data_IF_410914469920
#
_entry.id   IF_410914469920
#
_cell.length_a   1.000
_cell.length_b   1.000
_cell.length_c   1.000
_cell.angle_alpha   90.00
_cell.angle_beta   90.00
_cell.angle_gamma   90.00
#
_symmetry.space_group_name_H-M   'P 1'
#
loop_
_entity.id
_entity.type
_entity.pdbx_description
1 polymer ?
#
# COMPACT_ATOMS: atom_id res chain seq x y z
N UNK A 1 -43.95 63.01 54.64
CA UNK A 1 -42.46 64.17 54.07
C UNK A 1 -41.43 63.65 54.61
N UNK A 2 -40.48 62.55 54.06
CA UNK A 2 -38.96 62.88 54.01
C UNK A 2 -38.62 62.05 53.38
N UNK A 3 -37.57 62.89 52.31
CA UNK A 3 -36.99 62.12 50.82
C UNK A 3 -36.05 61.63 51.71
N UNK A 4 -36.30 59.78 50.56
CA UNK A 4 -35.74 58.71 50.74
C UNK A 4 -34.36 58.64 49.61
N UNK A 5 -32.88 59.13 49.64
CA UNK A 5 -31.90 59.15 48.95
C UNK A 5 -31.56 57.22 48.57
N UNK A 6 -31.91 57.28 47.32
CA UNK A 6 -32.11 55.79 46.53
C UNK A 6 -30.51 55.85 45.94
N UNK A 7 -29.32 55.03 46.63
CA UNK A 7 -28.11 54.60 46.41
C UNK A 7 -27.92 54.33 44.32
N UNK A 8 -27.37 54.21 43.74
CA UNK A 8 -27.35 53.70 42.79
C UNK A 8 -26.41 52.31 43.16
N UNK A 9 -26.82 51.56 42.58
CA UNK A 9 -26.02 50.13 43.02
C UNK A 9 -25.80 49.38 41.72
N UNK A 10 -24.27 49.70 41.23
CA UNK A 10 -23.95 49.05 39.95
C UNK A 10 -23.89 47.90 40.26
N UNK A 11 -24.71 47.14 39.33
CA UNK A 11 -24.84 45.17 39.03
C UNK A 11 -23.93 45.33 38.13
N UNK A 12 -22.73 44.64 38.11
CA UNK A 12 -21.81 43.81 37.86
C UNK A 12 -22.03 42.51 37.54
N UNK A 13 -22.65 42.79 36.43
CA UNK A 13 -23.29 40.90 36.22
C UNK A 13 -21.90 40.30 35.36
N UNK A 14 -21.28 39.25 35.85
CA UNK A 14 -20.50 38.04 35.96
C UNK A 14 -21.31 37.37 34.85
N UNK A 15 -20.95 37.53 33.22
CA UNK A 15 -21.38 36.68 31.94
C UNK A 15 -20.35 35.77 32.43
N UNK A 16 -20.93 34.33 33.30
CA UNK A 16 -20.15 33.17 33.06
C UNK A 16 -20.51 32.66 31.05
N UNK A 17 -19.44 32.85 30.36
CA UNK A 17 -19.08 32.81 28.84
C UNK A 17 -18.79 31.41 29.65
N UNK A 18 -19.70 30.26 29.61
CA UNK A 18 -19.50 28.40 29.08
C UNK A 18 -18.60 28.41 27.91
N UNK A 19 -17.62 28.57 27.46
CA UNK A 19 -16.66 27.94 27.29
C UNK A 19 -16.99 26.42 26.58
N UNK A 20 -18.14 26.07 26.12
CA UNK A 20 -18.03 24.58 25.70
C UNK A 20 -16.68 24.32 25.15
N UNK A 21 -15.90 23.28 25.64
CA UNK A 21 -15.00 22.93 24.94
C UNK A 21 -15.17 22.03 23.51
N UNK A 22 -15.15 22.88 22.29
CA UNK A 22 -15.37 22.05 21.33
C UNK A 22 -14.61 20.61 21.17
N UNK A 23 -15.58 20.08 21.57
CA UNK A 23 -14.74 18.36 21.15
C UNK A 23 -14.07 18.34 19.72
N UNK A 24 -12.79 18.92 19.79
CA UNK A 24 -11.96 18.81 18.78
C UNK A 24 -12.48 17.10 17.84
N UNK A 25 -12.37 17.15 16.69
CA UNK A 25 -12.35 16.13 16.03
C UNK A 25 -11.46 15.06 16.56
N UNK A 26 -11.58 13.96 16.90
CA UNK A 26 -9.97 13.34 17.44
C UNK A 26 -9.12 13.03 15.98
N UNK A 27 -8.00 14.03 16.72
CA UNK A 27 -7.09 13.63 15.81
C UNK A 27 -6.34 12.30 15.29
N UNK A 28 -6.75 11.84 14.24
CA UNK A 28 -5.97 10.70 13.47
C UNK A 28 -4.30 10.59 14.02
N UNK A 29 -3.87 10.41 15.07
CA UNK A 29 -2.36 9.90 15.72
C UNK A 29 -2.19 8.37 15.00
N UNK A 30 -0.98 8.70 14.56
CA UNK A 30 0.01 7.12 13.95
C UNK A 30 0.54 6.62 15.85
N UNK A 31 0.40 5.50 15.60
CA UNK A 31 1.09 4.35 16.87
C UNK A 31 1.89 3.15 16.51
N UNK A 32 2.46 3.32 17.00
CA UNK A 32 2.79 1.80 17.44
C UNK A 32 2.35 0.99 17.93
N UNK A 33 1.67 -0.26 17.44
CA UNK A 33 0.44 -1.58 18.44
C UNK A 33 1.70 -2.15 19.35
N UNK A 34 2.02 -2.92 20.71
CA UNK A 34 2.12 -4.39 20.77
C UNK A 34 1.71 -5.34 20.24
N UNK A 35 0.29 -5.17 20.13
CA UNK A 35 -0.15 -6.93 19.09
C UNK A 35 0.40 -6.61 18.09
N UNK A 36 0.36 -5.77 17.20
CA UNK A 36 0.87 -5.80 15.63
C UNK A 36 2.35 -6.34 15.84
N UNK A 37 3.35 -5.19 16.48
CA UNK A 37 4.73 -6.21 16.43
C UNK A 37 4.69 -7.31 17.03
N UNK A 38 3.83 -7.86 17.95
CA UNK A 38 3.92 -9.26 18.17
C UNK A 38 3.84 -10.10 17.75
N UNK A 39 2.45 -10.07 16.89
CA UNK A 39 2.41 -11.05 16.16
C UNK A 39 2.97 -11.31 14.81
N UNK A 40 3.62 -9.85 14.31
CA UNK A 40 4.51 -9.84 12.91
C UNK A 40 5.79 -10.28 13.35
N UNK A 41 6.25 -10.47 14.73
CA UNK A 41 8.05 -10.79 15.06
C UNK A 41 7.62 -12.74 14.95
N UNK A 42 6.39 -13.16 15.75
CA UNK A 42 6.09 -14.28 15.70
C UNK A 42 5.94 -15.33 14.36
N UNK A 43 5.57 -14.12 13.46
CA UNK A 43 5.19 -14.89 12.09
C UNK A 43 6.98 -14.63 11.20
N UNK A 44 7.66 -13.58 11.71
CA UNK A 44 8.97 -12.96 11.10
C UNK A 44 9.77 -14.78 11.79
N UNK A 45 9.85 -15.07 12.54
CA UNK A 45 10.49 -16.04 13.29
C UNK A 45 9.97 -17.73 13.08
N UNK A 46 8.62 -17.66 12.39
CA UNK A 46 7.64 -18.94 11.95
C UNK A 46 8.40 -18.98 10.45
N UNK A 47 9.25 -17.74 9.72
CA UNK A 47 9.42 -17.94 8.49
C UNK A 47 8.50 -17.64 7.43
N UNK A 48 7.67 -16.54 7.60
CA UNK A 48 6.99 -15.88 6.43
C UNK A 48 7.38 -15.11 5.60
N UNK A 49 7.84 -14.84 4.60
CA UNK A 49 8.16 -14.14 3.90
C UNK A 49 7.75 -12.60 3.85
N UNK A 50 6.48 -12.38 4.25
CA UNK A 50 5.73 -10.97 4.07
C UNK A 50 6.10 -10.37 5.42
N UNK A 51 6.92 -10.99 6.78
CA UNK A 51 7.34 -10.65 7.97
C UNK A 51 8.77 -10.59 8.06
N UNK A 52 9.47 -11.26 6.62
CA UNK A 52 10.92 -11.47 6.22
C UNK A 52 11.78 -10.29 6.11
N UNK A 53 10.74 -9.40 5.05
CA UNK A 53 11.32 -7.98 4.73
C UNK A 53 12.36 -7.35 5.82
N UNK A 54 13.57 -6.83 5.37
CA UNK A 54 13.86 -5.89 6.29
C UNK A 54 14.66 -4.60 6.00
N UNK A 55 13.75 -3.67 5.43
CA UNK A 55 13.84 -2.56 5.15
C UNK A 55 14.71 -1.81 6.44
N UNK A 56 14.39 -2.03 7.33
CA UNK A 56 14.18 -1.23 9.19
C UNK A 56 16.01 -2.00 9.63
N UNK A 57 17.04 -2.05 9.08
CA UNK A 57 18.05 -3.29 8.83
C UNK A 57 18.30 -3.18 10.64
N UNK A 58 18.61 -2.30 11.10
CA UNK A 58 18.87 -1.70 12.83
C UNK A 58 17.80 -2.38 13.50
N UNK A 59 16.67 -2.37 13.38
CA UNK A 59 15.16 -2.59 14.00
C UNK A 59 15.33 -4.15 13.94
N UNK A 60 15.61 -4.71 12.74
CA UNK A 60 15.44 -6.13 12.30
C UNK A 60 16.04 -7.46 12.94
N UNK A 61 17.79 -6.31 13.27
CA UNK A 61 19.04 -7.19 13.05
C UNK A 61 18.04 -7.30 14.92
N UNK A 62 17.88 -6.52 15.69
CA UNK A 62 17.69 -6.27 16.96
C UNK A 62 16.48 -7.65 17.11
N UNK A 63 15.59 -7.32 16.60
CA UNK A 63 14.54 -8.48 16.43
C UNK A 63 14.91 -10.00 16.65
N UNK A 64 16.16 -9.88 15.25
CA UNK A 64 16.72 -11.09 15.40
C UNK A 64 17.60 -11.73 16.26
N UNK A 65 18.30 -10.82 17.24
CA UNK A 65 19.24 -11.52 18.16
C UNK A 65 18.73 -11.59 19.30
N UNK A 66 17.42 -10.61 19.50
CA UNK A 66 16.53 -10.87 21.04
C UNK A 66 15.46 -11.98 21.10
N UNK A 67 15.01 -12.58 19.72
CA UNK A 67 13.82 -13.74 19.29
C UNK A 67 14.43 -14.89 19.23
N UNK A 68 15.57 -15.11 18.37
CA UNK A 68 16.40 -15.93 17.84
C UNK A 68 16.44 -17.21 18.35
N UNK A 69 16.40 -17.30 19.95
CA UNK A 69 16.76 -18.43 21.10
C UNK A 69 15.11 -18.92 20.84
N UNK A 70 13.80 -17.97 20.82
CA UNK A 70 12.47 -18.69 20.79
C UNK A 70 11.72 -19.54 19.58
N UNK A 71 12.51 -19.81 18.48
CA UNK A 71 12.44 -20.15 17.18
C UNK A 71 11.80 -21.40 17.30
N UNK A 72 11.91 -21.86 18.25
CA UNK A 72 11.19 -23.36 18.42
C UNK A 72 9.66 -23.27 19.55
N UNK A 73 9.31 -21.97 20.21
CA UNK A 73 8.50 -21.53 20.61
C UNK A 73 7.20 -22.36 20.59
N UNK A 74 6.58 -22.32 21.24
CA UNK A 74 5.16 -23.65 20.79
C UNK A 74 4.29 -22.79 19.95
N UNK A 75 4.11 -21.12 20.35
CA UNK A 75 3.71 -20.01 19.63
C UNK A 75 4.13 -20.00 17.67
N UNK A 76 5.37 -20.18 17.79
CA UNK A 76 6.51 -20.37 16.59
C UNK A 76 6.12 -21.04 15.66
N UNK A 77 5.90 -22.17 16.50
CA UNK A 77 5.40 -23.87 15.73
C UNK A 77 4.19 -24.04 15.49
N UNK A 78 3.16 -23.36 16.18
CA UNK A 78 1.87 -23.23 15.87
C UNK A 78 1.91 -22.33 14.34
N UNK A 79 1.88 -20.71 14.59
CA UNK A 79 2.26 -19.69 13.18
C UNK A 79 2.90 -20.75 12.26
N UNK A 80 3.71 -21.47 12.04
CA UNK A 80 4.37 -22.40 11.06
C UNK A 80 3.33 -23.50 11.01
N UNK A 81 3.12 -24.03 11.55
CA UNK A 81 1.78 -24.83 11.10
C UNK A 81 0.34 -24.30 10.43
N UNK A 82 0.11 -23.31 11.05
CA UNK A 82 -1.41 -22.55 10.38
C UNK A 82 -0.57 -22.36 8.62
N UNK A 83 0.49 -21.84 8.62
CA UNK A 83 0.66 -21.03 7.19
C UNK A 83 0.91 -22.08 6.31
N UNK A 84 1.40 -23.25 6.90
CA UNK A 84 1.60 -24.44 6.27
C UNK A 84 0.29 -24.73 5.68
N UNK A 85 -0.66 -25.37 6.33
CA UNK A 85 -2.15 -25.96 6.05
C UNK A 85 -2.76 -25.19 6.26
N UNK A 86 -2.66 -23.98 6.44
CA UNK A 86 -4.33 -23.21 5.95
C UNK A 86 -3.87 -21.93 5.57
N UNK A 87 -2.77 -21.46 5.10
CA UNK A 87 -2.44 -20.45 4.44
C UNK A 87 -2.58 -18.89 5.37
N UNK A 88 -2.52 -19.09 6.37
CA UNK A 88 -2.35 -18.49 7.79
C UNK A 88 -1.12 -17.14 7.68
N UNK A 89 -1.24 -16.33 7.17
CA UNK A 89 0.08 -15.01 6.52
C UNK A 89 -1.15 -13.80 6.51
N UNK A 90 -0.18 -12.84 6.02
CA UNK A 90 -0.29 -11.88 5.43
C UNK A 90 -1.61 -11.04 6.49
N UNK A 91 -3.08 -10.58 6.09
CA UNK A 91 -3.52 -9.95 6.68
C UNK A 91 -4.16 -10.65 7.76
N UNK A 92 -4.64 -11.47 7.82
CA UNK A 92 -4.88 -12.81 8.21
C UNK A 92 -5.03 -12.47 10.00
N UNK A 93 -2.88 -12.34 9.73
CA UNK A 93 -2.07 -11.87 10.99
C UNK A 93 -2.75 -10.62 11.43
N UNK A 94 -2.66 -9.60 10.63
CA UNK A 94 -2.93 -8.51 11.12
C UNK A 94 -4.41 -8.45 11.58
N UNK A 95 -5.43 -9.15 11.19
CA UNK A 95 -6.67 -9.26 11.38
C UNK A 95 -6.56 -9.99 13.20
N UNK A 96 -6.09 -10.87 13.03
CA UNK A 96 -6.18 -11.54 14.39
C UNK A 96 -5.80 -10.46 15.94
N UNK A 97 -4.35 -9.69 15.34
CA UNK A 97 -3.85 -8.58 16.16
C UNK A 97 -4.89 -7.83 16.58
N UNK A 98 -5.50 -7.27 15.98
CA UNK A 98 -6.51 -6.03 16.29
C UNK A 98 -7.96 -6.28 17.00
N UNK A 99 -8.02 -7.56 17.24
CA UNK A 99 -9.17 -8.63 17.28
C UNK A 99 -8.68 -8.93 18.86
N UNK A 100 -7.16 -8.66 19.41
CA UNK A 100 -7.43 -9.15 20.77
C UNK A 100 -7.38 -8.12 21.74
N UNK A 101 -7.58 -8.41 23.31
CA UNK A 101 -7.28 -7.16 24.11
C UNK A 101 -5.78 -6.80 24.03
N UNK A 102 -5.72 -5.41 24.91
CA UNK A 102 -3.68 -5.35 25.40
C UNK A 102 -3.10 -6.41 25.97
N UNK A 103 -2.31 -7.06 25.57
CA UNK A 103 -0.98 -7.87 26.37
C UNK A 103 -0.91 -7.66 28.18
N UNK A 104 -0.65 -8.36 28.73
CA UNK A 104 -0.91 -9.76 28.44
C UNK A 104 -1.64 -11.00 28.29
N UNK A 105 -2.76 -10.28 28.47
CA UNK A 105 -3.81 -11.29 28.50
C UNK A 105 -3.95 -11.55 27.22
N UNK A 106 -4.40 -10.65 25.79
CA UNK A 106 -4.19 -11.09 24.66
C UNK A 106 -5.90 -11.98 24.57
N UNK A 107 -7.16 -11.93 24.69
CA UNK A 107 -8.05 -12.56 24.94
C UNK A 107 -8.98 -11.46 23.81
N UNK A 108 -9.81 -12.78 22.65
CA UNK A 108 -10.87 -12.30 22.19
C UNK A 108 -11.39 -10.73 22.40
N UNK A 109 -11.64 -9.64 21.61
CA UNK A 109 -12.30 -8.34 22.35
C UNK A 109 -14.02 -8.93 21.88
N UNK A 110 -13.91 -9.55 20.53
CA UNK A 110 -15.70 -10.11 20.50
C UNK A 110 -15.42 -11.52 20.22
N UNK A 111 -16.34 -12.38 20.24
CA UNK A 111 -16.46 -13.84 19.92
C UNK A 111 -16.03 -14.37 18.82
N UNK A 112 -14.89 -14.94 18.90
CA UNK A 112 -14.45 -15.59 17.73
C UNK A 112 -14.89 -16.62 17.10
N UNK A 113 -15.67 -16.76 15.59
CA UNK A 113 -16.02 -17.38 14.73
C UNK A 113 -15.12 -18.27 14.04
N UNK A 114 -15.98 -19.04 13.05
CA UNK A 114 -14.94 -20.04 11.76
C UNK A 114 -14.47 -18.99 10.64
N UNK A 115 -15.39 -17.51 10.69
CA UNK A 115 -14.84 -16.60 10.08
C UNK A 115 -13.92 -15.29 10.75
N UNK A 116 -14.32 -15.17 12.10
CA UNK A 116 -13.74 -14.03 13.07
C UNK A 116 -12.75 -14.62 13.99
N UNK A 117 -11.71 -14.34 14.04
CA UNK A 117 -11.14 -12.91 12.85
C UNK A 117 -10.51 -12.85 11.91
N UNK A 118 -10.02 -14.07 10.89
CA UNK A 118 -10.35 -14.55 9.80
C UNK A 118 -10.76 -16.02 8.94
N UNK A 119 -11.58 -16.49 8.73
CA UNK A 119 -11.52 -17.84 8.03
C UNK A 119 -10.22 -19.24 7.69
N UNK A 120 -9.34 -18.44 7.56
CA UNK A 120 -7.96 -19.00 7.56
C UNK A 120 -7.24 -19.74 8.88
N UNK A 121 -7.82 -18.83 9.74
CA UNK A 121 -7.34 -19.56 11.65
C UNK A 121 -9.09 -20.15 12.12
N UNK A 122 -9.67 -20.18 11.73
CA UNK A 122 -11.11 -20.63 12.38
C UNK A 122 -11.13 -20.45 13.54
N UNK A 123 -12.20 -20.96 14.17
CA UNK A 123 -12.76 -20.51 15.50
C UNK A 123 -11.36 -21.02 16.80
N UNK A 124 -11.26 -22.39 16.40
CA UNK A 124 -10.21 -23.49 17.86
C UNK A 124 -9.29 -23.11 17.32
N UNK A 125 -8.55 -22.90 16.14
CA UNK A 125 -7.08 -21.98 16.03
C UNK A 125 -6.85 -20.68 16.19
N UNK A 126 -7.80 -19.88 16.68
CA UNK A 126 -7.83 -18.28 16.80
C UNK A 126 -7.40 -18.64 18.32
N UNK A 127 -8.20 -19.08 19.09
CA UNK A 127 -8.43 -19.40 20.38
C UNK A 127 -7.39 -20.30 20.99
N UNK A 128 -7.06 -21.05 20.25
CA UNK A 128 -5.42 -21.74 20.28
C UNK A 128 -4.25 -20.78 20.66
N UNK A 129 -4.25 -20.23 19.37
CA UNK A 129 -2.95 -18.89 19.14
C UNK A 129 -3.10 -17.94 20.23
N UNK A 130 -4.21 -17.49 20.29
CA UNK A 130 -3.92 -16.10 21.29
C UNK A 130 -3.48 -16.59 22.65
N UNK A 131 -3.89 -17.96 23.11
CA UNK A 131 -3.22 -18.22 23.99
C UNK A 131 -1.88 -19.01 24.13
N UNK A 132 -1.45 -19.39 22.54
CA UNK A 132 0.22 -19.77 22.64
C UNK A 132 0.72 -18.45 22.91
N UNK A 133 -0.17 -17.13 22.01
CA UNK A 133 0.91 -15.76 21.94
C UNK A 133 1.12 -15.47 23.00
N UNK A 134 0.31 -15.38 24.24
CA UNK A 134 0.24 -15.08 25.39
C UNK A 134 1.37 -15.07 26.60
N UNK A 135 1.61 -16.92 25.97
CA UNK A 135 2.63 -17.57 26.14
C UNK A 135 4.00 -16.99 25.79
N UNK A 136 4.38 -16.64 24.36
CA UNK A 136 5.38 -16.08 23.98
C UNK A 136 5.60 -15.30 24.67
N UNK A 137 4.73 -13.76 25.04
CA UNK A 137 5.09 -12.22 25.45
C UNK A 137 5.39 -12.28 26.55
N UNK A 138 5.25 -13.77 27.48
CA UNK A 138 5.83 -13.59 28.96
C UNK A 138 6.77 -14.21 28.98
N UNK A 139 7.03 -15.30 27.85
CA UNK A 139 8.68 -16.05 28.56
C UNK A 139 9.30 -15.36 27.25
N UNK A 140 9.09 -14.31 26.63
CA UNK A 140 10.42 -13.60 26.04
C UNK A 140 10.80 -12.38 26.66
N UNK A 141 9.27 -11.66 27.55
CA UNK A 141 9.65 -10.61 28.42
C UNK A 141 9.49 -9.57 27.04
N UNK A 142 8.52 -9.75 25.85
CA UNK A 142 8.21 -8.94 25.10
C UNK A 142 8.09 -7.43 25.48
N UNK A 143 7.50 -7.22 26.55
CA UNK A 143 7.39 -5.90 27.49
C UNK A 143 8.39 -5.26 27.41
N UNK A 144 10.11 -6.22 27.84
CA UNK A 144 11.31 -5.03 28.23
C UNK A 144 11.65 -4.94 26.61
N UNK A 145 11.55 -5.64 25.50
CA UNK A 145 11.96 -5.51 24.13
C UNK A 145 11.27 -4.24 23.58
N UNK A 146 9.93 -4.34 23.46
CA UNK A 146 8.98 -3.36 23.26
C UNK A 146 9.24 -1.64 24.33
N UNK A 147 9.19 -2.44 25.32
CA UNK A 147 10.34 -0.76 26.00
C UNK A 147 11.22 0.03 25.68
N UNK A 148 11.93 -1.17 25.68
CA UNK A 148 13.46 -0.44 25.15
C UNK A 148 13.58 0.18 23.75
N UNK A 149 12.54 -0.14 22.76
CA UNK A 149 12.34 0.29 21.06
C UNK A 149 11.28 1.91 21.58
N UNK A 150 11.02 2.14 22.35
CA UNK A 150 10.35 3.29 22.35
C UNK A 150 10.50 4.45 22.14
N UNK A 151 11.72 5.02 22.11
CA UNK A 151 12.22 6.04 21.23
C UNK A 151 12.45 5.84 19.80
N UNK A 152 12.48 4.78 19.29
CA UNK A 152 12.49 4.66 18.03
C UNK A 152 10.90 4.15 17.22
N UNK A 153 10.17 3.97 17.89
CA UNK A 153 8.50 4.21 17.60
C UNK A 153 8.01 5.37 17.75
N UNK A 154 8.47 6.55 18.77
CA UNK A 154 8.32 7.51 18.78
C UNK A 154 8.57 8.73 17.67
N UNK A 155 10.55 8.29 17.54
CA UNK A 155 10.16 8.84 15.99
C UNK A 155 9.71 8.51 15.06
N UNK A 156 9.40 6.96 14.51
CA UNK A 156 8.62 6.64 13.69
C UNK A 156 7.43 7.26 13.45
N UNK A 157 6.62 7.42 15.14
CA UNK A 157 5.33 8.29 14.46
C UNK A 157 5.57 9.78 14.50
N UNK A 158 6.63 10.38 14.73
CA UNK A 158 6.63 11.93 14.54
C UNK A 158 6.76 12.03 13.43
N UNK A 159 7.79 11.25 12.97
CA UNK A 159 7.84 11.50 11.39
C UNK A 159 6.77 11.26 10.39
N UNK A 160 6.08 10.03 10.79
CA UNK A 160 4.56 9.97 9.98
C UNK A 160 3.61 11.02 10.31
N UNK A 161 3.89 12.05 11.06
CA UNK A 161 2.73 13.09 10.72
C UNK A 161 3.03 14.09 9.59
N UNK A 162 3.93 14.08 8.93
CA UNK A 162 4.01 14.98 8.28
C UNK A 162 2.79 14.46 6.64
N UNK A 163 2.53 12.61 6.36
CA UNK A 163 1.26 12.35 5.81
C UNK A 163 -0.07 13.02 6.10
N UNK A 164 -0.07 12.83 7.48
CA UNK A 164 -1.15 13.40 8.14
C UNK A 164 -1.87 14.77 7.68
N UNK A 165 -1.17 15.88 6.76
CA UNK A 165 -1.04 16.87 6.71
C UNK A 165 -2.72 17.33 5.57
N UNK A 166 -2.38 15.72 4.90
CA UNK A 166 -3.22 16.33 3.49
C UNK A 166 -4.70 14.95 3.45
N UNK A 167 -4.70 14.49 4.81
CA UNK A 167 -5.49 13.08 5.39
C UNK A 167 -6.97 13.98 5.90
N UNK A 168 -7.88 13.58 4.70
CA UNK A 168 -9.08 13.75 5.42
C UNK A 168 -10.24 12.58 5.15
N UNK A 169 -10.84 12.19 6.69
CA UNK A 169 -11.33 11.34 6.81
C UNK A 169 -12.71 11.43 6.94
N UNK A 170 -13.45 12.41 7.22
CA UNK A 170 -14.98 12.95 6.22
C UNK A 170 -15.07 12.85 5.27
N UNK A 171 -13.81 12.47 4.06
CA UNK A 171 -14.03 11.71 2.76
C UNK A 171 -14.86 10.36 2.58
N UNK A 172 -14.66 9.55 3.80
CA UNK A 172 -15.20 8.25 3.60
C UNK A 172 -16.24 8.41 3.75
N UNK A 173 -16.84 8.90 4.68
CA UNK A 173 -18.45 8.88 4.66
C UNK A 173 -19.36 10.16 3.60
N UNK A 174 -18.78 10.65 2.82
CA UNK A 174 -19.29 11.79 1.96
C UNK A 174 -19.57 10.58 0.57
N UNK A 175 -17.70 9.87 0.62
CA UNK A 175 -17.76 8.89 -0.35
C UNK A 175 -19.10 8.07 -0.27
N UNK A 176 -18.63 6.66 0.48
CA UNK A 176 -19.16 5.79 0.98
C UNK A 176 -20.99 5.77 1.43
N UNK A 177 -21.31 6.78 1.90
CA UNK A 177 -22.86 7.16 2.22
C UNK A 177 -23.03 6.45 3.85
N UNK A 178 -22.11 5.98 4.15
CA UNK A 178 -22.33 5.04 5.41
C UNK A 178 -22.32 5.64 6.41
N UNK A 179 -22.97 6.17 7.23
CA UNK A 179 -22.94 7.03 8.30
C UNK A 179 -22.54 6.69 9.84
N UNK A 180 -21.69 4.69 9.71
CA UNK A 180 -21.09 4.74 10.72
C UNK A 180 -19.65 5.55 11.43
N UNK A 181 -20.24 5.72 12.14
CA UNK A 181 -18.69 6.78 12.59
C UNK A 181 -18.21 5.79 13.48
N UNK A 182 -17.62 4.75 12.56
CA UNK A 182 -16.44 4.04 13.37
C UNK A 182 -14.99 4.56 13.62
N UNK A 183 -14.58 3.92 14.57
CA UNK A 183 -12.98 4.93 15.25
C UNK A 183 -11.95 4.84 13.75
N UNK A 184 -11.15 5.15 13.64
CA UNK A 184 -10.29 5.02 12.64
C UNK A 184 -9.04 4.75 13.49
N UNK A 185 -8.13 4.00 13.35
CA UNK A 185 -6.81 4.02 13.87
C UNK A 185 -5.44 3.65 12.71
N UNK A 186 -4.56 4.15 12.80
CA UNK A 186 -3.48 4.48 12.05
C UNK A 186 -2.61 3.56 13.16
N UNK A 187 -1.96 2.72 12.58
CA UNK A 187 -1.15 1.70 13.37
C UNK A 187 0.13 1.53 12.27
N UNK A 188 1.95 1.85 12.43
CA UNK A 188 2.66 1.75 12.27
C UNK A 188 2.98 -0.05 12.26
N UNK A 189 3.60 -0.75 11.19
CA UNK A 189 3.70 -1.75 11.43
C UNK A 189 5.15 -1.65 11.46
N UNK A 190 6.39 -1.75 12.56
CA UNK A 190 7.75 -1.36 12.37
C UNK A 190 8.45 -2.74 11.54
N UNK A 191 7.62 -3.85 12.11
CA UNK A 191 8.02 -5.16 11.71
C UNK A 191 7.86 -5.69 10.26
N UNK A 192 6.54 -4.93 9.84
CA UNK A 192 6.09 -5.65 8.74
C UNK A 192 6.53 -4.75 7.45
N UNK A 193 7.49 -4.61 7.22
CA UNK A 193 8.49 -4.56 6.29
C UNK A 193 7.42 -3.48 5.05
N UNK A 194 7.39 -4.28 4.06
CA UNK A 194 6.47 -3.23 3.01
C UNK A 194 4.87 -3.65 2.73
N UNK A 195 4.61 -4.80 4.22
CA UNK A 195 3.33 -4.89 3.67
C UNK A 195 2.43 -4.18 4.92
N UNK A 196 1.50 -3.39 4.41
CA UNK A 196 0.06 -3.23 4.77
C UNK A 196 -1.17 -3.80 4.36
N UNK A 197 -1.68 -3.65 5.71
CA UNK A 197 -3.12 -4.22 5.66
C UNK A 197 -4.08 -3.28 6.80
N UNK A 198 -5.87 -3.30 6.05
CA UNK A 198 -6.43 -2.72 6.11
C UNK A 198 -7.60 -3.40 7.33
N UNK A 199 -7.63 -4.22 8.53
CA UNK A 199 -8.67 -4.69 9.09
C UNK A 199 -9.59 -4.01 9.73
N UNK A 200 -10.60 -4.60 9.95
CA UNK A 200 -11.77 -3.74 10.79
C UNK A 200 -12.33 -4.99 11.89
N UNK A 201 -12.60 -4.50 13.09
CA UNK A 201 -13.92 -5.29 14.48
C UNK A 201 -14.48 -4.14 14.00
N UNK A 202 -15.52 -5.35 14.23
CA UNK A 202 -17.20 -5.18 14.81
C UNK A 202 -17.87 -5.62 15.72
N UNK A 203 -18.54 -4.84 16.53
CA UNK A 203 -18.78 -5.17 18.03
C UNK A 203 -19.96 -6.00 17.62
N UNK A 204 -20.75 -6.87 18.76
CA UNK A 204 -22.21 -6.83 18.79
C UNK A 204 -23.22 -5.87 18.43
N UNK A 205 -22.66 -4.26 19.23
CA UNK A 205 -23.65 -3.62 18.81
C UNK A 205 -23.55 -2.57 17.74
N UNK A 206 -22.82 -3.17 16.95
CA UNK A 206 -22.51 -2.45 15.41
C UNK A 206 -21.88 -1.10 15.72
N UNK A 207 -20.65 -0.95 17.10
CA UNK A 207 -19.54 -0.11 16.72
C UNK A 207 -18.34 -0.79 16.09
N UNK A 208 -18.08 0.21 15.18
CA UNK A 208 -16.48 -0.50 14.70
C UNK A 208 -15.49 0.27 15.03
N UNK A 209 -14.51 -0.24 14.41
CA UNK A 209 -13.20 0.13 14.42
C UNK A 209 -11.96 0.03 12.85
N UNK A 210 -11.65 0.69 12.74
CA UNK A 210 -11.22 0.36 10.87
C UNK A 210 -9.70 1.17 11.21
N UNK A 211 -8.66 -0.14 10.62
CA UNK A 211 -7.56 0.04 11.01
C UNK A 211 -6.89 0.25 9.51
N UNK A 212 -5.79 1.13 9.47
CA UNK A 212 -4.91 1.49 9.08
C UNK A 212 -3.19 0.77 9.15
N UNK A 213 -3.05 -0.14 8.97
CA UNK A 213 -1.66 -0.74 9.23
C UNK A 213 -0.77 -0.18 8.43
N UNK A 214 0.14 0.38 8.43
CA UNK A 214 1.45 0.85 7.48
C UNK A 214 2.64 0.31 8.22
N UNK A 215 3.14 -0.50 6.73
CA UNK A 215 4.57 -0.64 7.01
C UNK A 215 5.45 -0.30 6.95
N UNK A 216 6.69 -0.53 7.06
CA UNK A 216 7.63 1.16 7.15
C UNK A 216 8.79 0.47 5.96
N UNK A 217 8.99 1.34 5.06
CA UNK A 217 10.22 0.27 3.79
C UNK A 217 10.87 1.66 3.72
N UNK A 218 11.26 2.65 3.76
CA UNK A 218 12.08 3.56 4.47
C UNK A 218 12.84 4.14 5.32
N UNK A 219 14.45 4.16 5.39
CA UNK A 219 14.70 4.51 6.13
C UNK A 219 16.13 5.98 5.56
N UNK A 220 16.34 6.76 6.59
CA UNK A 220 17.70 7.52 6.18
C UNK A 220 18.81 6.73 6.92
N UNK A 221 20.07 7.27 6.36
CA UNK A 221 21.33 7.10 6.30
C UNK A 221 21.90 6.58 7.71
N UNK A 222 21.08 7.28 8.78
CA UNK A 222 21.35 6.28 10.48
C UNK A 222 20.27 5.40 10.88
N UNK A 223 19.60 4.79 9.51
CA UNK A 223 18.56 3.64 9.23
C UNK A 223 17.55 3.74 10.08
N UNK A 224 17.00 5.33 10.38
CA UNK A 224 15.63 5.63 11.17
C UNK A 224 14.72 5.65 10.23
N UNK A 225 13.29 5.33 10.67
CA UNK A 225 12.20 5.28 9.49
C UNK A 225 11.73 7.08 9.02
N UNK A 226 11.94 6.80 7.60
CA UNK A 226 11.70 8.02 6.86
C UNK A 226 9.97 8.25 6.34
N UNK A 227 9.70 9.02 6.52
CA UNK A 227 8.31 9.21 5.86
C UNK A 227 7.71 10.64 5.04
N UNK A 228 7.49 10.45 3.54
CA UNK A 228 7.00 11.25 2.53
C UNK A 228 5.15 11.46 2.76
N UNK A 229 4.56 12.72 1.79
CA UNK A 229 3.45 12.84 1.31
C UNK A 229 3.10 11.27 0.57
N UNK A 230 3.95 10.66 0.26
CA UNK A 230 3.73 9.44 -0.65
C UNK A 230 3.26 8.23 -0.12
N UNK A 231 3.15 8.58 1.18
CA UNK A 231 2.25 7.60 1.79
C UNK A 231 1.03 7.85 2.29
N UNK A 232 0.25 9.11 1.66
CA UNK A 232 -1.12 9.22 1.76
C UNK A 232 -1.92 8.18 1.12
N UNK A 233 -1.68 7.80 -0.39
CA UNK A 233 -2.53 6.42 -0.73
C UNK A 233 -2.58 5.45 -0.58
N UNK A 234 -1.41 4.93 0.34
CA UNK A 234 -1.26 3.58 1.38
C UNK A 234 -2.47 3.65 2.39
N UNK A 235 -2.55 5.07 2.82
CA UNK A 235 -3.36 4.74 4.25
C UNK A 235 -4.86 5.04 3.90
N UNK A 236 -5.16 5.70 2.41
CA UNK A 236 -6.56 5.61 2.02
C UNK A 236 -7.06 4.20 1.48
N UNK A 237 -6.07 3.75 1.01
CA UNK A 237 -6.58 2.52 0.53
C UNK A 237 -6.93 1.27 1.79
N UNK A 238 -5.39 0.87 2.54
CA UNK A 238 -6.14 0.13 3.69
C UNK A 238 -7.60 0.64 5.07
N UNK A 239 -8.00 1.89 4.67
CA UNK A 239 -8.89 2.70 5.68
C UNK A 239 -9.93 1.97 4.62
N UNK A 240 -10.02 1.84 2.78
CA UNK A 240 -11.41 1.95 2.17
C UNK A 240 -11.56 0.23 2.05
N UNK A 241 -10.72 -0.64 2.58
CA UNK A 241 -11.30 -2.23 2.57
C UNK A 241 -12.25 -2.29 3.57
N UNK A 242 -12.06 -1.34 4.21
CA UNK A 242 -13.48 -1.53 5.63
C UNK A 242 -14.97 -1.47 5.16
N UNK A 243 -15.01 -0.70 3.91
CA UNK A 243 -16.29 0.04 3.34
C UNK A 243 -16.14 -1.02 1.95
N UNK A 244 -15.52 -1.35 1.15
CA UNK A 244 -15.20 -2.20 0.25
C UNK A 244 -15.72 -3.68 0.48
N UNK A 245 -14.69 -3.93 1.50
CA UNK A 245 -15.02 -5.77 1.72
C UNK A 245 -16.66 -5.98 2.02
N UNK A 246 -17.35 -5.48 3.10
CA UNK A 246 -18.41 -5.49 3.20
C UNK A 246 -19.33 -5.49 2.15
N UNK A 247 -19.45 -4.73 1.51
CA UNK A 247 -20.28 -4.39 0.38
C UNK A 247 -20.00 -5.35 -1.19
N UNK A 248 -18.79 -5.47 -1.24
CA UNK A 248 -18.69 -6.90 -2.33
C UNK A 248 -19.02 -7.78 -2.03
N UNK A 249 -18.90 -8.12 -0.53
CA UNK A 249 -19.43 -9.55 0.29
C UNK A 249 -20.60 -9.92 -0.06
N UNK A 250 -21.40 -8.98 0.31
CA UNK A 250 -23.33 -8.98 0.05
C UNK A 250 -23.60 -9.50 -1.36
N UNK A 251 -22.81 -9.19 -2.37
CA UNK A 251 -22.84 -9.23 -3.94
C UNK A 251 -22.31 -10.14 -4.41
N UNK A 252 -21.55 -10.29 -3.87
CA UNK A 252 -20.14 -11.56 -4.12
C UNK A 252 -20.99 -12.36 -5.48
N UNK A 253 -21.78 -12.99 -5.42
CA UNK A 253 -22.62 -13.80 -6.19
C UNK A 253 -23.01 -13.09 -7.75
N UNK A 254 -22.75 -11.93 -7.82
CA UNK A 254 -23.46 -11.22 -9.16
C UNK A 254 -21.69 -10.96 -9.62
N UNK A 255 -20.21 -11.55 -9.11
CA UNK A 255 -19.17 -11.23 -9.84
C UNK A 255 -18.69 -12.54 -10.57
N UNK A 256 -19.55 -12.95 -11.15
CA UNK A 256 -18.81 -14.50 -11.79
C UNK A 256 -18.58 -14.18 -13.29
N UNK A 257 -18.61 -12.98 -14.06
CA UNK A 257 -17.68 -12.66 -15.03
C UNK A 257 -16.40 -12.24 -14.38
N UNK A 258 -16.30 -11.83 -13.60
CA UNK A 258 -15.17 -11.16 -13.32
C UNK A 258 -13.41 -12.46 -13.16
N UNK A 259 -14.31 -13.75 -13.39
CA UNK A 259 -13.61 -14.63 -13.16
C UNK A 259 -12.40 -15.00 -14.43
N UNK A 260 -12.95 -14.26 -15.78
CA UNK A 260 -12.94 -14.15 -17.33
C UNK A 260 -11.82 -13.09 -17.34
N UNK A 261 -11.62 -12.31 -16.36
CA UNK A 261 -11.03 -11.04 -16.45
C UNK A 261 -9.71 -11.10 -15.69
N UNK A 262 -9.86 -11.97 -14.89
CA UNK A 262 -9.11 -12.29 -13.97
C UNK A 262 -7.89 -13.62 -14.56
N UNK A 263 -8.66 -14.18 -14.98
CA UNK A 263 -8.15 -15.62 -16.10
C UNK A 263 -6.96 -14.88 -17.19
N UNK A 264 -6.93 -13.55 -17.57
CA UNK A 264 -6.56 -12.44 -18.72
C UNK A 264 -4.97 -12.17 -17.95
N UNK A 265 -5.15 -11.68 -16.77
CA UNK A 265 -4.34 -10.97 -15.76
C UNK A 265 -3.82 -11.41 -14.60
N UNK A 266 -3.77 -12.67 -14.77
CA UNK A 266 -3.40 -13.80 -13.28
C UNK A 266 -2.53 -13.89 -12.91
N UNK A 267 -1.33 -13.80 -14.28
CA UNK A 267 0.12 -13.30 -13.54
C UNK A 267 0.45 -11.96 -12.95
N UNK A 268 0.17 -10.92 -13.60
CA UNK A 268 0.40 -9.85 -13.01
C UNK A 268 -0.87 -9.68 -11.12
N UNK A 269 -1.69 -11.15 -11.63
CA UNK A 269 -2.39 -10.43 -9.84
C UNK A 269 -1.81 -11.61 -8.87
N UNK A 270 -1.23 -12.70 -9.59
CA UNK A 270 0.14 -13.55 -8.59
C UNK A 270 1.08 -12.92 -8.08
N UNK A 271 1.73 -12.33 -8.58
CA UNK A 271 2.70 -11.28 -8.79
C UNK A 271 2.62 -10.31 -7.78
N UNK A 272 0.89 -9.66 -7.25
CA UNK A 272 0.81 -9.15 -5.61
C UNK A 272 0.10 -9.83 -5.19
N UNK A 273 0.24 -11.16 -4.96
CA UNK A 273 -0.18 -12.05 -3.86
C UNK A 273 -1.93 -12.21 -4.69
N UNK A 274 -2.57 -12.00 -5.09
CA UNK A 274 -3.98 -11.85 -5.61
C UNK A 274 -4.40 -13.32 -6.38
N UNK A 275 -4.74 -14.01 -5.48
CA UNK A 275 -4.94 -15.31 -5.98
C UNK A 275 -6.38 -15.73 -6.70
N UNK A 276 -7.28 -15.05 -6.73
CA UNK A 276 -8.56 -14.84 -7.37
C UNK A 276 -9.26 -13.64 -7.58
N UNK A 277 -10.58 -14.18 -8.30
CA UNK A 277 -11.34 -12.85 -9.13
C UNK A 277 -11.60 -11.82 -7.71
N UNK A 278 -12.21 -12.68 -6.69
CA UNK A 278 -12.95 -11.47 -6.06
C UNK A 278 -11.95 -10.59 -5.03
N UNK A 279 -10.36 -11.15 -4.74
CA UNK A 279 -9.44 -10.35 -4.38
C UNK A 279 -9.30 -9.23 -5.67
N UNK A 280 -8.89 -9.37 -6.57
CA UNK A 280 -9.05 -8.55 -7.94
C UNK A 280 -9.87 -7.63 -7.91
N UNK A 281 -11.24 -7.81 -8.07
CA UNK A 281 -12.18 -6.90 -7.64
C UNK A 281 -12.49 -6.09 -6.73
N UNK A 282 -12.04 -6.79 -5.46
CA UNK A 282 -11.96 -5.66 -3.97
C UNK A 282 -10.51 -4.57 -4.58
N UNK A 283 -9.60 -5.33 -4.56
CA UNK A 283 -8.63 -3.92 -4.76
C UNK A 283 -8.36 -3.45 -6.22
N UNK A 284 -9.02 -3.61 -6.98
CA UNK A 284 -10.05 -2.51 -8.29
C UNK A 284 -10.26 -1.55 -7.83
N UNK A 285 -11.74 -1.74 -6.35
CA UNK A 285 -12.20 -0.83 -6.78
C UNK A 285 -11.96 0.14 -4.96
N UNK A 286 -10.83 -0.71 -4.29
CA UNK A 286 -10.26 0.60 -3.30
C UNK A 286 -8.88 0.84 -4.03
N UNK A 287 -8.69 0.78 -5.22
CA UNK A 287 -7.32 1.47 -6.03
C UNK A 287 -8.20 2.17 -7.00
N UNK A 288 -9.28 2.14 -7.38
CA UNK A 288 -10.40 3.45 -7.71
C UNK A 288 -10.73 4.65 -6.90
N UNK A 289 -10.84 3.86 -5.85
CA UNK A 289 -11.52 4.75 -4.31
C UNK A 289 -10.39 6.22 -4.69
N UNK A 290 -9.21 5.22 -4.04
CA UNK A 290 -7.73 6.10 -3.84
C UNK A 290 -7.70 7.03 -5.05
N UNK A 291 -7.52 6.78 -6.09
CA UNK A 291 -7.77 7.65 -7.29
C UNK A 291 -8.81 8.85 -7.07
N UNK A 292 -10.36 8.48 -7.29
CA UNK A 292 -11.44 9.35 -6.49
C UNK A 292 -11.27 10.11 -5.23
N UNK A 293 -10.07 10.13 -4.22
CA UNK A 293 -9.92 10.69 -3.35
C UNK A 293 -9.09 12.04 -3.46
N UNK A 294 -7.70 11.37 -4.09
CA UNK A 294 -6.46 12.18 -4.77
C UNK A 294 -7.31 13.32 -5.77
N UNK A 295 -8.27 13.36 -6.67
CA UNK A 295 -9.31 13.85 -7.28
C UNK A 295 -9.81 14.74 -6.71
N UNK A 296 -10.45 14.21 -5.74
CA UNK A 296 -11.28 15.36 -4.70
C UNK A 296 -10.92 16.20 -3.66
N UNK A 297 -9.22 16.28 -3.51
CA UNK A 297 -8.54 16.86 -2.99
C UNK A 297 -7.82 17.95 -3.68
N UNK A 298 -7.51 17.62 -4.92
CA UNK A 298 -7.14 18.55 -5.85
C UNK A 298 -5.90 18.53 -6.33
N UNK A 299 -5.38 17.07 -6.29
CA UNK A 299 -4.50 16.96 -6.31
C UNK A 299 -3.95 17.40 -8.38
N UNK A 300 -3.15 17.58 -8.51
CA UNK A 300 -2.55 18.15 -10.19
C UNK A 300 -2.96 16.89 -11.16
N UNK A 301 -3.92 16.94 -11.89
CA UNK A 301 -4.15 16.18 -12.66
C UNK A 301 -3.00 15.42 -13.67
N UNK A 302 -1.96 15.75 -13.62
CA UNK A 302 -1.09 14.85 -13.70
C UNK A 302 -0.56 14.15 -12.85
N UNK A 303 -0.43 14.12 -11.80
CA UNK A 303 -0.21 12.76 -10.56
C UNK A 303 -1.12 11.95 -10.89
N UNK A 304 -2.48 12.21 -11.09
CA UNK A 304 -3.98 11.79 -10.51
C UNK A 304 -3.54 10.59 -11.90
N UNK A 305 -3.22 11.00 -13.18
CA UNK A 305 -2.80 10.22 -14.48
C UNK A 305 -1.48 9.45 -14.11
N UNK A 306 -0.59 9.63 -13.43
CA UNK A 306 0.90 8.66 -13.12
C UNK A 306 0.08 7.88 -12.13
N UNK A 307 -0.65 7.81 -11.14
CA UNK A 307 -1.33 7.26 -10.42
C UNK A 307 -2.06 5.96 -11.26
N UNK A 308 -3.23 6.43 -11.91
CA UNK A 308 -3.71 5.35 -12.59
C UNK A 308 -3.34 4.87 -13.42
N UNK A 309 -2.30 5.36 -14.16
CA UNK A 309 -1.43 4.49 -15.25
C UNK A 309 -0.44 3.31 -14.54
N UNK A 310 0.24 3.87 -13.22
CA UNK A 310 1.06 2.65 -12.52
C UNK A 310 -0.20 1.51 -12.02
N UNK A 311 -1.31 1.75 -11.87
CA UNK A 311 -2.38 1.03 -11.52
C UNK A 311 -2.64 -0.10 -12.93
N UNK A 312 -2.78 0.78 -14.09
CA UNK A 312 -3.09 -0.33 -15.37
C UNK A 312 -1.58 -0.83 -15.76
N UNK A 313 -0.45 -0.58 -15.29
CA UNK A 313 0.33 -1.29 -15.47
C UNK A 313 0.61 -2.65 -15.01
N UNK A 314 0.28 -2.50 -13.12
CA UNK A 314 0.48 -3.75 -12.62
C UNK A 314 -1.23 -4.44 -12.94
N UNK A 315 -1.65 -4.34 -13.93
CA UNK A 315 -2.63 -4.85 -14.34
C UNK A 315 -4.37 -4.89 -14.62
N UNK A 316 -4.63 -4.03 -14.04
CA UNK A 316 -5.95 -3.36 -13.85
C UNK A 316 -6.30 -1.96 -15.08
N UNK A 317 -6.00 -2.53 -15.99
CA UNK A 317 -5.65 -1.57 -17.19
C UNK A 317 -7.24 -1.22 -17.37
N UNK A 318 -8.45 -1.50 -16.69
CA UNK A 318 -9.51 -1.07 -16.95
C UNK A 318 -9.65 0.23 -15.99
N UNK A 319 -8.79 0.31 -15.14
CA UNK A 319 -8.78 1.43 -14.06
C UNK A 319 -9.37 2.82 -14.62
N UNK A 320 -9.58 3.07 -15.56
CA UNK A 320 -9.84 4.83 -16.61
C UNK A 320 -11.31 4.27 -16.18
N UNK A 321 -11.92 3.00 -17.11
CA UNK A 321 -13.37 3.04 -17.40
C UNK A 321 -14.16 2.76 -15.54
N UNK A 322 -12.70 2.01 -14.38
CA UNK A 322 -13.76 2.06 -13.68
C UNK A 322 -14.03 3.27 -12.40
N UNK A 323 -12.76 4.54 -12.44
CA UNK A 323 -12.57 5.58 -12.12
C UNK A 323 -13.53 6.31 -12.66
N UNK A 324 -14.21 6.60 -14.16
CA UNK A 324 -15.30 7.13 -14.57
C UNK A 324 -16.84 6.34 -14.02
N UNK A 325 -16.73 5.32 -13.66
CA UNK A 325 -17.69 4.50 -13.20
C UNK A 325 -18.40 4.79 -11.66
N UNK A 326 -17.18 5.36 -10.98
CA UNK A 326 -17.18 5.44 -9.68
C UNK A 326 -17.31 7.30 -9.87
N UNK A 327 -17.48 8.21 -10.41
CA UNK A 327 -17.53 9.29 -10.94
C UNK A 327 -19.29 9.53 -10.96
N UNK A 328 -19.68 8.83 -11.71
CA UNK A 328 -21.31 8.22 -12.32
C UNK A 328 -22.17 8.07 -10.77
N UNK A 329 -21.40 7.52 -10.18
CA UNK A 329 -21.89 7.07 -8.06
C UNK A 329 -21.56 8.36 -7.99
N UNK A 330 -20.73 9.33 -7.76
CA UNK A 330 -20.60 10.57 -7.05
C UNK A 330 -21.83 11.43 -7.36
N UNK A 331 -21.98 11.44 -8.70
CA UNK A 331 -22.78 12.47 -9.23
C UNK A 331 -24.00 12.33 -9.20
N UNK A 332 -24.31 10.78 -9.19
CA UNK A 332 -26.13 10.38 -8.85
C UNK A 332 -26.33 10.04 -7.24
N UNK A 333 -25.71 10.52 -6.41
CA UNK A 333 -25.92 10.56 -5.12
C UNK A 333 -27.33 10.34 -4.15
N UNK A 334 -28.40 11.07 -4.74
CA UNK A 334 -29.66 11.02 -5.01
C UNK A 334 -30.39 9.55 -5.17
N UNK A 335 -29.73 8.78 -6.18
CA UNK A 335 -30.06 7.37 -6.11
C UNK A 335 -29.19 6.45 -5.67
N UNK A 336 -27.72 6.58 -5.39
CA UNK A 336 -27.00 5.54 -4.90
C UNK A 336 -26.68 6.40 -3.20
N UNK A 337 -27.48 5.81 -3.01
CA UNK A 337 -27.40 7.20 -1.16
C UNK A 337 -25.88 6.11 -0.72
N UNK A 338 -25.52 4.72 -0.79
CA UNK A 338 -24.58 4.08 -0.32
C UNK A 338 -23.83 3.47 -1.09
N UNK A 339 -22.43 3.58 -0.84
CA UNK A 339 -21.53 2.43 -2.22
C UNK A 339 -22.40 0.96 -1.99
N UNK A 340 -22.80 0.48 -1.16
CA UNK A 340 -23.33 -0.78 -1.09
C UNK A 340 -24.44 -0.83 -2.16
N UNK A 341 -25.59 -0.25 -2.58
CA UNK A 341 -26.09 0.39 -3.54
C UNK A 341 -25.96 0.32 -4.53
N UNK A 342 -24.52 0.99 -5.45
CA UNK A 342 -23.94 0.90 -6.16
C UNK A 342 -23.19 -0.13 -6.70
N UNK A 343 -23.01 -1.10 -5.67
CA UNK A 343 -22.37 -2.60 -6.09
C UNK A 343 -22.47 -3.43 -7.60
N UNK A 344 -24.34 -3.46 -7.26
CA UNK A 344 -24.47 -4.18 -8.90
C UNK A 344 -24.01 -3.19 -10.32
N UNK A 345 -24.13 -2.18 -10.28
CA UNK A 345 -23.40 -1.14 -11.39
C UNK A 345 -22.01 -1.94 -11.51
N UNK A 346 -21.27 -1.97 -10.47
CA UNK A 346 -20.36 -2.41 -11.04
C UNK A 346 -19.89 -3.94 -11.83
N UNK A 347 -20.27 -4.67 -10.87
CA UNK A 347 -20.96 -6.36 -10.99
C UNK A 347 -21.72 -6.15 -12.82
N UNK A 348 -22.45 -5.60 -13.10
CA UNK A 348 -22.47 -5.01 -14.73
C UNK A 348 -21.54 -4.59 -15.46
N UNK A 349 -21.05 -3.89 -15.15
CA UNK A 349 -19.15 -3.63 -15.61
C UNK A 349 -18.23 -4.09 -16.21
N UNK A 350 -17.85 -5.17 -14.95
CA UNK A 350 -17.51 -6.48 -15.18
C UNK A 350 -17.86 -7.30 -16.10
N UNK A 351 -19.42 -7.45 -16.72
CA UNK A 351 -19.72 -8.72 -17.57
C UNK A 351 -19.76 -7.57 -18.90
N UNK A 352 -19.94 -6.72 -18.54
CA UNK A 352 -18.96 -5.85 -19.84
C UNK A 352 -18.18 -5.66 -20.05
N UNK A 353 -17.31 -5.70 -19.48
CA UNK A 353 -15.87 -6.00 -19.02
C UNK A 353 -14.86 -7.21 -20.09
N UNK A 354 -15.68 -8.18 -18.96
CA UNK A 354 -14.56 -9.55 -19.35
C UNK A 354 -14.71 -9.54 -21.31
N UNK A 355 -16.05 -9.77 -21.86
CA UNK A 355 -15.79 -9.77 -23.47
C UNK A 355 -14.51 -9.05 -24.33
N UNK A 356 -14.42 -7.79 -23.47
CA UNK A 356 -13.31 -7.22 -23.77
C UNK A 356 -12.13 -6.83 -23.39
N UNK A 357 -11.36 -7.66 -22.67
CA UNK A 357 -10.55 -7.67 -21.63
C UNK A 357 -9.22 -7.88 -22.78
N UNK A 358 -8.90 -8.87 -23.66
CA UNK A 358 -7.96 -9.15 -24.26
C UNK A 358 -8.09 -7.84 -25.26
N UNK A 359 -8.96 -7.13 -25.52
CA UNK A 359 -8.75 -5.33 -26.24
C UNK A 359 -8.41 -4.55 -25.28
N UNK A 360 -8.65 -4.63 -24.19
CA UNK A 360 -8.03 -3.67 -22.99
C UNK A 360 -6.99 -3.66 -22.55
N UNK A 361 -6.15 -5.23 -22.69
CA UNK A 361 -4.55 -5.10 -22.62
C UNK A 361 -4.32 -4.80 -23.99
N UNK A 362 -4.49 -5.17 -24.97
CA UNK A 362 -4.02 -4.68 -26.39
C UNK A 362 -3.54 -3.12 -26.38
N UNK A 363 -4.72 -2.61 -26.41
CA UNK A 363 -4.69 -1.11 -26.37
C UNK A 363 -4.02 -0.35 -25.48
N UNK A 364 -3.93 -0.95 -23.93
CA UNK A 364 -3.18 -0.40 -23.21
C UNK A 364 -1.54 -0.53 -23.68
N UNK A 365 -1.29 -1.13 -23.87
CA UNK A 365 0.28 -1.47 -24.39
C UNK A 365 0.85 -1.00 -25.49
N UNK A 366 0.17 -0.60 -26.48
CA UNK A 366 -0.10 -0.30 -27.63
C UNK A 366 0.36 1.27 -26.99
N UNK A 367 -0.49 1.67 -26.03
CA UNK A 367 0.03 3.21 -25.56
C UNK A 367 1.34 3.44 -25.05
N UNK A 368 1.84 2.19 -23.93
CA UNK A 368 3.04 2.62 -23.58
C UNK A 368 3.84 2.85 -24.46
N UNK A 369 5.07 2.95 -23.70
CA UNK A 369 6.75 3.82 -24.91
C UNK A 369 6.81 2.12 -24.57
N UNK A 370 7.75 2.30 -26.02
CA UNK A 370 8.78 0.79 -26.29
C UNK A 370 9.93 1.05 -26.91
N UNK A 371 11.22 0.80 -26.25
CA UNK A 371 12.48 0.53 -27.20
C UNK A 371 12.20 0.52 -28.46
N UNK A 372 12.53 1.09 -29.46
CA UNK A 372 12.92 1.13 -30.73
C UNK A 372 13.94 0.51 -31.46
N UNK A 373 15.02 1.32 -30.64
CA UNK A 373 16.12 0.65 -31.29
C UNK A 373 17.07 1.14 -29.99
N UNK A 374 18.71 0.75 -30.15
CA UNK A 374 19.90 1.17 -29.92
C UNK A 374 20.96 1.41 -30.50
N UNK A 375 21.79 2.72 -30.30
CA UNK A 375 22.85 2.51 -31.15
C UNK A 375 24.00 2.51 -30.47
N UNK A 376 25.28 1.80 -30.89
CA UNK A 376 25.90 2.19 -32.30
C UNK A 376 25.94 0.64 -32.82
N UNK A 377 25.16 -0.41 -31.71
CA UNK A 377 24.75 -1.42 -32.34
C UNK A 377 23.64 -1.73 -31.57
N UNK A 378 23.08 -2.73 -32.24
CA UNK A 378 21.77 -3.38 -31.83
C UNK A 378 21.53 -4.07 -30.60
N UNK A 379 20.67 -4.15 -30.14
CA UNK A 379 20.51 -4.94 -28.50
C UNK A 379 20.98 -6.54 -28.48
N UNK A 380 21.58 -7.54 -27.54
CA UNK A 380 21.94 -8.47 -27.92
C UNK A 380 23.04 -8.85 -29.08
N UNK A 381 23.83 -7.71 -29.29
CA UNK A 381 24.80 -7.57 -30.04
C UNK A 381 26.04 -8.56 -29.54
N UNK A 382 27.03 -9.21 -30.16
CA UNK A 382 27.96 -10.14 -29.57
C UNK A 382 29.59 -9.88 -30.22
N UNK A 383 29.35 -8.66 -30.61
CA UNK A 383 30.77 -7.76 -31.23
C UNK A 383 30.57 -6.17 -30.98
N UNK A 384 30.39 -6.12 -29.64
CA UNK A 384 30.20 -4.53 -29.38
C UNK A 384 31.65 -3.62 -29.21
N UNK A 385 31.87 -2.59 -29.42
CA UNK A 385 33.13 -1.91 -29.61
C UNK A 385 33.69 -1.58 -27.88
N UNK A 386 34.39 -2.36 -27.06
CA UNK A 386 34.91 -1.99 -25.71
C UNK A 386 35.14 -0.39 -26.01
N UNK A 387 35.76 0.44 -27.26
CA UNK A 387 36.19 1.85 -27.38
C UNK A 387 34.95 2.45 -26.95
N UNK A 388 33.48 2.16 -27.17
CA UNK A 388 32.45 3.14 -27.08
C UNK A 388 32.44 3.40 -25.40
N UNK A 389 32.00 5.06 -25.68
CA UNK A 389 31.85 6.07 -24.51
C UNK A 389 30.12 5.98 -24.20
N UNK A 390 29.17 5.88 -24.99
CA UNK A 390 27.86 5.89 -24.88
C UNK A 390 27.23 4.99 -25.58
N UNK A 391 25.96 4.39 -25.45
CA UNK A 391 25.29 3.90 -25.67
C UNK A 391 23.25 4.94 -25.86
N UNK A 392 23.17 5.20 -26.86
CA UNK A 392 21.85 5.87 -27.59
C UNK A 392 20.61 4.79 -27.29
N UNK A 393 19.65 5.01 -26.75
CA UNK A 393 18.78 3.98 -26.43
C UNK A 393 17.40 4.98 -26.87
N UNK A 394 16.70 4.69 -28.29
CA UNK A 394 15.58 5.18 -28.78
C UNK A 394 14.50 4.87 -28.76
N UNK A 395 13.22 5.44 -28.31
CA UNK A 395 11.91 4.96 -27.94
C UNK A 395 11.01 5.00 -29.36
N UNK A 396 9.79 4.63 -28.82
CA UNK A 396 8.79 4.86 -30.36
C UNK A 396 7.81 6.35 -29.74
N UNK A 397 7.98 6.41 -28.45
CA UNK A 397 7.57 7.75 -28.28
C UNK A 397 8.06 8.40 -26.86
N UNK A 398 7.64 9.70 -27.04
CA UNK A 398 8.92 10.64 -26.45
C UNK A 398 8.39 10.55 -24.92
N UNK A 399 9.81 10.05 -24.31
CA UNK A 399 9.27 10.35 -22.59
C UNK A 399 9.19 11.73 -22.03
N UNK A 400 8.51 11.41 -20.75
CA UNK A 400 8.56 12.62 -20.04
C UNK A 400 9.48 12.88 -19.29
N UNK A 401 10.25 14.26 -19.42
CA UNK A 401 11.75 14.21 -18.65
C UNK A 401 11.23 14.42 -17.03
N UNK A 402 10.16 14.58 -16.32
CA UNK A 402 9.87 15.33 -15.36
C UNK A 402 8.93 13.72 -14.78
N UNK A 403 9.07 12.61 -15.49
CA UNK A 403 8.54 10.92 -14.95
C UNK A 403 9.03 11.25 -13.51
N UNK A 404 7.90 9.91 -12.76
CA UNK A 404 8.96 9.57 -11.84
C UNK A 404 9.15 10.61 -10.41
N UNK A 405 9.13 10.05 -9.10
CA UNK A 405 8.99 10.83 -7.68
C UNK A 405 10.02 11.88 -7.80
N UNK A 406 11.21 11.61 -8.56
CA UNK A 406 12.33 12.25 -8.13
C UNK A 406 12.25 13.51 -10.21
N UNK A 407 11.26 13.09 -10.71
CA UNK A 407 11.18 14.39 -11.66
C UNK A 407 12.56 14.15 -12.78
N UNK A 408 12.60 13.12 -12.85
CA UNK A 408 14.22 12.84 -13.94
C UNK A 408 14.03 11.91 -15.01
N UNK A 409 12.74 11.64 -14.98
CA UNK A 409 12.50 10.74 -16.10
C UNK A 409 12.55 9.19 -17.34
N UNK A 410 13.57 9.05 -15.73
CA UNK A 410 14.11 7.62 -16.83
C UNK A 410 14.05 6.86 -15.64
N UNK A 411 13.90 5.36 -15.90
CA UNK A 411 14.32 4.23 -14.65
C UNK A 411 15.20 3.27 -15.08
N UNK A 412 16.52 2.55 -14.09
CA UNK A 412 17.45 1.99 -15.25
C UNK A 412 17.96 1.36 -13.56
N UNK A 413 17.61 0.12 -13.78
CA UNK A 413 17.93 -1.44 -12.64
C UNK A 413 19.22 -1.98 -12.99
N UNK A 414 19.44 -2.81 -12.48
CA UNK A 414 20.88 -3.59 -12.46
C UNK A 414 20.19 -4.54 -13.56
N UNK A 415 20.87 -5.53 -14.26
CA UNK A 415 20.56 -6.82 -15.02
C UNK A 415 20.79 -7.81 -14.42
N UNK A 416 20.08 -8.95 -15.44
CA UNK A 416 19.96 -10.49 -14.19
C UNK A 416 21.44 -11.24 -13.71
N UNK A 417 22.52 -10.33 -14.36
CA UNK A 417 23.97 -10.91 -13.90
C UNK A 417 24.26 -10.15 -13.22
N UNK A 418 23.77 -8.70 -12.42
CA UNK A 418 24.52 -8.07 -11.47
C UNK A 418 25.03 -6.99 -12.16
N UNK A 419 25.51 -6.49 -10.43
CA UNK A 419 26.34 -5.53 -10.47
C UNK A 419 27.88 -5.26 -11.50
N UNK A 420 28.26 -6.18 -11.17
CA UNK A 420 29.39 -6.09 -12.07
C UNK A 420 29.29 -6.54 -13.51
N UNK A 421 28.43 -6.52 -13.99
CA UNK A 421 27.99 -6.48 -15.49
C UNK A 421 26.76 -5.56 -16.04
N UNK A 422 26.82 -4.07 -14.67
CA UNK A 422 26.15 -2.81 -15.15
C UNK A 422 27.20 -1.91 -15.78
N UNK A 423 27.20 -1.17 -17.11
CA UNK A 423 28.29 -0.64 -18.06
C UNK A 423 28.11 0.75 -17.77
N UNK A 424 26.60 1.09 -16.95
CA UNK A 424 26.16 2.51 -16.96
C UNK A 424 27.11 3.48 -15.94
N UNK A 425 28.01 4.43 -16.22
CA UNK A 425 28.65 5.23 -15.56
C UNK A 425 28.42 6.38 -15.17
N UNK A 426 27.22 7.14 -15.15
CA UNK A 426 26.70 8.52 -15.05
C UNK A 426 25.33 8.46 -15.45
N UNK A 427 24.76 9.98 -15.20
CA UNK A 427 23.40 10.13 -15.46
C UNK A 427 23.32 9.88 -16.95
N UNK A 428 22.19 9.36 -17.25
CA UNK A 428 21.17 9.64 -18.25
C UNK A 428 20.97 11.07 -18.63
N UNK A 429 21.19 10.99 -20.09
CA UNK A 429 20.58 12.57 -21.08
C UNK A 429 19.87 12.40 -22.00
N UNK A 430 18.66 13.45 -21.70
CA UNK A 430 17.75 13.51 -22.82
C UNK A 430 18.27 13.96 -24.11
N UNK A 431 18.39 13.37 -25.09
CA UNK A 431 18.06 14.04 -26.43
C UNK A 431 17.33 14.15 -26.61
N UNK A 432 17.36 15.66 -27.56
CA UNK A 432 16.14 16.36 -28.01
C UNK A 432 14.72 16.31 -29.02
N UNK A 433 13.58 16.13 -28.53
CA UNK A 433 12.41 15.61 -28.37
C UNK A 433 12.30 14.54 -27.74
N UNK A 434 12.61 14.16 -26.55
CA UNK A 434 13.17 13.51 -25.86
C UNK A 434 12.80 11.75 -26.64
N UNK A 435 12.98 11.33 -27.55
CA UNK A 435 12.65 10.42 -27.97
C UNK A 435 13.81 9.47 -27.75
N UNK A 436 15.00 9.62 -27.51
CA UNK A 436 16.19 8.96 -26.75
C UNK A 436 17.05 9.55 -25.56
N UNK A 437 17.51 8.55 -25.10
CA UNK A 437 18.60 8.52 -24.00
C UNK A 437 19.64 8.70 -23.87
N UNK A 438 20.46 9.16 -24.14
CA UNK A 438 22.13 8.77 -23.61
C UNK A 438 22.95 8.34 -22.69
N UNK A 439 23.15 7.11 -22.76
CA UNK A 439 24.01 6.72 -21.29
C UNK A 439 25.33 6.65 -21.72
N UNK A 440 25.87 7.14 -20.76
CA UNK A 440 27.54 6.98 -20.51
C UNK A 440 28.30 6.05 -20.18
N UNK A 441 28.83 5.06 -20.68
CA UNK A 441 29.00 4.13 -20.53
C UNK A 441 30.58 3.47 -20.30
N UNK A 442 31.24 2.74 -19.31
CA UNK A 442 32.69 1.98 -19.47
C UNK A 442 32.58 0.31 -19.59
N UNK A 443 33.17 0.36 -20.89
CA UNK A 443 32.93 -1.15 -21.34
C UNK A 443 34.82 -1.94 -21.29
N UNK A 444 34.76 -2.92 -20.59
CA UNK A 444 36.03 -4.07 -21.14
C UNK A 444 35.66 -4.67 -22.24
N UNK A 445 36.91 -5.32 -23.19
CA UNK A 445 36.99 -6.36 -23.90
C UNK A 445 36.64 -7.71 -23.01
N UNK A 446 35.76 -8.54 -23.99
CA UNK A 446 35.21 -9.84 -24.29
C UNK A 446 34.31 -10.33 -23.02
N UNK A 447 33.34 -9.39 -21.96
CA UNK A 447 32.84 -9.40 -21.31
C UNK A 447 31.19 -8.95 -21.55
N UNK A 448 30.49 -9.45 -20.48
CA UNK A 448 29.11 -9.42 -21.17
C UNK A 448 28.38 -8.67 -20.37
N UNK A 449 27.30 -7.88 -20.47
CA UNK A 449 27.07 -6.60 -20.15
C UNK A 449 24.60 -6.67 -19.93
N UNK A 450 24.73 -6.47 -18.97
CA UNK A 450 23.37 -6.16 -19.00
C UNK A 450 22.28 -5.15 -17.85
N UNK A 451 21.62 -4.40 -18.40
CA UNK A 451 20.75 -3.97 -17.51
C UNK A 451 19.04 -3.67 -18.03
N UNK A 452 18.14 -3.02 -16.79
CA UNK A 452 17.13 -2.75 -17.41
C UNK A 452 16.31 -1.78 -17.21
N UNK A 453 15.77 -1.35 -18.58
CA UNK A 453 15.08 0.00 -18.20
C UNK A 453 13.78 -0.35 -17.65
N UNK A 454 13.11 0.40 -16.46
CA UNK A 454 11.82 -0.11 -15.96
C UNK A 454 10.87 0.99 -16.07
N UNK A 455 9.90 0.73 -15.54
CA UNK A 455 8.35 1.38 -16.04
C UNK A 455 8.49 2.61 -14.95
N UNK A 456 9.64 2.64 -13.67
CA UNK A 456 8.82 3.14 -12.43
C UNK A 456 9.39 4.88 -12.52
N UNK A 457 10.04 5.16 -13.47
CA UNK A 457 9.88 6.74 -13.61
C UNK A 457 10.40 7.32 -15.13
N UNK A 458 10.04 6.13 -16.53
CA UNK A 458 9.70 6.21 -17.53
C UNK A 458 8.39 6.10 -17.86
N UNK A 459 8.10 7.46 -18.62
CA UNK A 459 6.58 7.67 -19.46
C UNK A 459 6.81 8.39 -20.21
N UNK A 460 5.67 8.40 -21.38
CA UNK A 460 5.10 9.36 -22.08
C UNK A 460 4.39 10.64 -20.80
N UNK A 461 4.18 12.03 -21.77
CA UNK A 461 3.59 13.07 -21.34
C UNK A 461 2.14 12.49 -21.00
N UNK A 462 1.70 11.93 -21.40
CA UNK A 462 0.68 11.78 -20.75
C UNK A 462 0.05 10.15 -19.55
N UNK A 463 1.39 10.29 -19.34
CA UNK A 463 1.76 9.29 -18.33
C UNK A 463 1.81 7.96 -19.01
N UNK A 464 1.51 7.36 -19.52
CA UNK A 464 1.44 5.36 -20.79
C UNK A 464 3.47 5.54 -20.26
N UNK A 465 3.53 4.01 -19.37
CA UNK A 465 4.62 3.65 -18.98
C UNK A 465 5.50 3.10 -20.22
N UNK A 466 7.10 3.01 -19.89
CA UNK A 466 7.97 2.26 -20.65
C UNK A 466 7.88 0.83 -20.44
N UNK A 467 7.29 -0.01 -21.35
CA UNK A 467 7.43 -1.88 -21.27
C UNK A 467 8.90 -1.92 -20.94
N UNK A 468 9.03 -2.43 -19.77
CA UNK A 468 10.05 -2.99 -19.40
C UNK A 468 10.82 -3.96 -20.30
N UNK A 469 12.20 -3.08 -20.59
CA UNK A 469 13.12 -3.38 -21.53
C UNK A 469 14.73 -4.27 -20.91
N UNK A 470 14.74 -5.36 -21.51
CA UNK A 470 16.27 -5.67 -20.75
C UNK A 470 17.28 -5.52 -21.94
N UNK A 471 18.30 -4.59 -21.87
CA UNK A 471 19.96 -4.72 -22.67
C UNK A 471 20.79 -5.86 -21.96
N UNK A 472 21.07 -6.09 -23.02
CA UNK A 472 21.94 -7.38 -22.96
C UNK A 472 23.10 -6.96 -24.56
N UNK A 473 24.33 -7.18 -24.00
CA UNK A 473 25.09 -7.51 -25.21
C UNK A 473 26.55 -8.03 -24.87
N UNK A 474 27.41 -8.37 -25.74
CA UNK A 474 28.71 -8.59 -25.38
C UNK A 474 29.59 -8.08 -25.92
N UNK A 475 31.07 -7.40 -25.20
CA UNK A 475 32.49 -6.68 -26.09
C UNK A 475 33.00 -8.03 -26.82
N UNK A 476 33.41 -7.30 -28.17
CA UNK A 476 34.59 -8.09 -28.56
C UNK A 476 35.96 -7.95 -27.78
N UNK A 477 36.92 -9.03 -27.81
CA UNK A 477 38.25 -8.95 -27.71
C UNK A 477 39.20 -7.88 -27.61
#
# INVERSE_FOLDING_TARGET
MRLLHLRFVCLLGLIFVFVRPTLGEPSLAPRVDPRVELLSIVFRLAGNSEYNMSPLKTYTADIDAYFSPYKEHPAVALARKLAGERDVGFDAVMGLAVHLSPAPALKPLVAFTDDIPDARFGKDNAILFAQRLADFYRDTHFDKFFAAHQSFYHLATERFRVVLNDLDLNWYKSFYGDVRMGQYHLILGMNNGGGNYGPRVVWPNGHEQFFSIIGCWTQDDSGNPTYSADYLPTIIHEFNHSFVNPAFAKHKSEFASARQVFERVADKMRAQAYGNSDTMVIESLVRAAVIQYMESRGHESREVRYLMRGEQLTGFVWMDELVDLLHQYSSQRSHYRTFESFIPAVAQFYRSLAPRISEKIASFSQRCVHVSGMQPFPNHSEDANPAIKELVITFDKALDPQAGPKHHGYSISLGPDGNEHFPISGAPEFLPGNLSIKLPVVLKPDWNYSFVLTPLASASQDGYPLESYTVAFKTKR
#
